data_IF_852337258546
#
_entry.id   IF_852337258546
#
_cell.length_a   1.000
_cell.length_b   1.000
_cell.length_c   1.000
_cell.angle_alpha   90.00
_cell.angle_beta   90.00
_cell.angle_gamma   90.00
#
_symmetry.space_group_name_H-M   'P 1'
#
loop_
_entity.id
_entity.type
_entity.pdbx_description
1 polymer ?
#
# COMPACT_ATOMS: atom_id res chain seq x y z
N UNK A 1 -0.99 8.89 -21.33
CA UNK A 1 -1.09 8.02 -20.24
C UNK A 1 -0.89 8.64 -18.74
N UNK A 2 -1.59 9.75 -18.11
CA UNK A 2 -0.67 10.45 -17.28
C UNK A 2 -0.63 9.48 -15.41
N UNK A 3 -0.18 8.77 -15.53
CA UNK A 3 0.14 8.08 -14.00
C UNK A 3 0.58 9.04 -12.96
N UNK A 4 -0.08 9.02 -11.65
CA UNK A 4 -0.05 9.81 -10.72
C UNK A 4 1.06 8.51 -10.00
N UNK A 5 1.68 9.00 -9.11
CA UNK A 5 2.34 7.89 -7.66
C UNK A 5 1.97 9.00 -6.32
N UNK A 6 1.37 8.06 -5.24
CA UNK A 6 1.69 8.13 -4.04
C UNK A 6 1.94 7.25 -2.88
N UNK A 7 2.40 7.99 -1.78
CA UNK A 7 3.01 7.20 -0.77
C UNK A 7 2.60 6.81 0.31
N UNK A 8 2.40 5.94 0.96
CA UNK A 8 1.37 5.77 2.25
C UNK A 8 2.43 5.43 3.12
N UNK A 9 2.55 5.95 4.44
CA UNK A 9 3.41 5.01 5.14
C UNK A 9 2.57 4.25 6.11
N UNK A 10 2.79 2.91 6.17
CA UNK A 10 2.09 1.67 6.68
C UNK A 10 3.26 1.00 7.82
N UNK A 11 2.34 0.67 9.06
CA UNK A 11 3.07 0.25 10.27
C UNK A 11 1.69 -1.00 10.43
N UNK A 12 2.56 -2.27 11.05
CA UNK A 12 2.16 -3.79 11.21
C UNK A 12 2.95 -4.86 10.54
N UNK A 13 3.79 -4.19 9.60
CA UNK A 13 4.48 -5.06 8.45
C UNK A 13 5.54 -5.49 8.87
N UNK A 14 6.01 -7.10 9.22
CA UNK A 14 6.93 -7.20 10.55
C UNK A 14 7.55 -8.36 9.45
N UNK A 15 7.08 -8.84 8.32
CA UNK A 15 7.33 -9.76 7.37
C UNK A 15 7.39 -9.60 5.70
N UNK A 16 8.49 -10.57 5.10
CA UNK A 16 8.32 -10.39 3.72
C UNK A 16 7.10 -11.26 3.33
N UNK A 17 6.34 -12.21 3.63
CA UNK A 17 5.00 -12.46 3.45
C UNK A 17 3.60 -11.78 3.50
N UNK A 18 4.37 -10.37 4.29
CA UNK A 18 3.25 -9.10 4.64
C UNK A 18 3.28 -8.16 3.61
N UNK A 19 4.04 -8.53 3.03
CA UNK A 19 4.88 -7.24 1.62
C UNK A 19 3.67 -7.95 0.38
N UNK A 20 3.73 -9.13 0.01
CA UNK A 20 2.98 -10.22 -0.63
C UNK A 20 1.87 -9.55 -0.90
N UNK A 21 0.87 -9.66 0.21
CA UNK A 21 -0.35 -9.76 0.33
C UNK A 21 -0.99 -8.14 0.00
N UNK A 22 -0.06 -7.24 0.97
CA UNK A 22 -0.39 -5.99 0.93
C UNK A 22 0.20 -5.42 -0.43
N UNK A 23 0.98 -5.97 -1.88
CA UNK A 23 1.39 -5.54 -2.69
C UNK A 23 -0.39 -5.97 -3.74
N UNK A 24 -0.47 -7.37 -3.50
CA UNK A 24 -1.41 -8.24 -4.32
C UNK A 24 -2.75 -7.33 -4.05
N UNK A 25 -3.06 -7.04 -2.97
CA UNK A 25 -4.35 -6.55 -2.75
C UNK A 25 -4.47 -4.99 -3.47
N UNK A 26 -3.47 -4.25 -3.10
CA UNK A 26 -3.05 -2.99 -3.71
C UNK A 26 -3.47 -2.34 -5.03
N UNK A 27 -2.20 -3.94 -5.65
CA UNK A 27 -2.69 -4.15 -7.41
C UNK A 27 -4.21 -4.25 -7.85
N UNK A 28 -5.20 -4.76 -6.87
CA UNK A 28 -6.34 -5.34 -7.20
C UNK A 28 -6.92 -4.18 -7.81
N UNK A 29 -6.59 -2.75 -6.90
CA UNK A 29 -7.19 -1.98 -7.15
C UNK A 29 -7.72 -1.32 -8.43
N UNK A 30 -8.62 -0.34 -8.72
CA UNK A 30 -8.87 -0.13 -10.19
C UNK A 30 -7.86 1.09 -10.71
N UNK A 31 -7.15 0.79 -11.84
CA UNK A 31 -6.60 1.69 -12.31
C UNK A 31 -4.86 1.85 -11.59
N UNK A 32 -4.75 0.91 -10.71
CA UNK A 32 -3.71 0.54 -10.28
C UNK A 32 -2.91 -0.23 -11.00
N UNK A 33 -0.70 0.70 -11.33
CA UNK A 33 -0.50 -0.13 -12.59
C UNK A 33 1.11 -0.68 -11.91
N UNK A 34 1.15 -0.27 -10.93
CA UNK A 34 2.16 -0.70 -9.89
C UNK A 34 2.58 -0.83 -8.58
N UNK A 35 2.81 -1.20 -7.80
CA UNK A 35 3.05 -0.99 -5.97
C UNK A 35 4.46 -1.20 -5.85
N UNK A 36 5.32 -0.79 -5.06
CA UNK A 36 6.36 -0.64 -4.56
C UNK A 36 6.51 -0.84 -2.86
N UNK A 37 6.60 -1.43 -2.02
CA UNK A 37 6.96 -1.45 -0.53
C UNK A 37 8.41 -1.49 0.01
N UNK A 38 8.46 -0.49 0.49
CA UNK A 38 9.90 -0.38 1.14
C UNK A 38 9.89 -0.48 2.63
N UNK A 39 9.87 -2.47 3.24
CA UNK A 39 9.68 -2.98 4.28
C UNK A 39 10.67 -2.53 5.19
N UNK A 40 10.03 -1.97 6.43
CA UNK A 40 11.17 -2.03 7.91
C UNK A 40 10.70 -2.33 8.68
N UNK A 41 11.08 -3.39 8.97
CA UNK A 41 10.81 -4.25 9.85
C UNK A 41 10.90 -3.72 11.25
N UNK A 42 9.62 -3.80 11.97
CA UNK A 42 9.79 -3.31 13.43
C UNK A 42 9.66 -1.64 13.32
N UNK A 43 9.10 -1.06 12.48
CA UNK A 43 9.21 0.75 12.05
C UNK A 43 8.23 0.62 10.98
N UNK A 44 7.98 1.34 10.27
CA UNK A 44 6.99 1.95 10.05
C UNK A 44 7.43 1.78 8.19
N UNK A 45 6.58 1.20 7.39
CA UNK A 45 7.46 0.48 6.04
C UNK A 45 6.36 1.84 4.67
N UNK A 46 7.09 1.77 4.14
CA UNK A 46 6.56 2.66 2.79
C UNK A 46 5.93 2.34 1.84
N UNK A 47 4.85 2.09 1.45
CA UNK A 47 3.94 1.79 0.15
C UNK A 47 4.09 3.00 -0.89
N UNK A 48 4.72 2.70 -1.83
CA UNK A 48 4.50 3.12 -2.86
C UNK A 48 3.32 2.90 -4.18
N UNK A 49 2.49 3.59 -4.74
CA UNK A 49 1.24 2.97 -5.33
C UNK A 49 1.56 3.86 -6.31
N UNK A 50 1.57 3.61 -8.09
CA UNK A 50 1.50 4.20 -9.06
C UNK A 50 -0.19 3.61 -9.77
N UNK A 51 -1.00 4.98 -10.31
CA UNK A 51 -1.61 4.47 -10.98
C UNK A 51 -2.39 5.40 -11.30
N UNK A 52 -2.82 5.17 -13.06
CA UNK A 52 -3.83 6.05 -13.90
C UNK A 52 -4.57 7.22 -13.27
N UNK A 53 -5.07 7.33 -12.02
CA UNK A 53 -6.23 7.90 -11.61
C UNK A 53 -5.83 8.41 -9.66
N UNK A 54 -5.61 9.33 -8.98
CA UNK A 54 -5.48 8.90 -7.98
C UNK A 54 -6.43 8.41 -6.98
N UNK A 55 -5.83 7.70 -6.39
CA UNK A 55 -6.65 6.93 -4.97
C UNK A 55 -7.23 7.57 -4.17
N UNK A 56 -8.33 7.13 -3.71
CA UNK A 56 -8.96 7.10 -2.59
C UNK A 56 -8.04 6.90 -0.94
N UNK A 57 -7.95 7.72 -0.40
CA UNK A 57 -7.38 7.20 0.91
C UNK A 57 -7.79 5.80 1.84
N UNK A 58 -9.26 5.91 1.67
CA UNK A 58 -10.01 5.16 2.12
C UNK A 58 -9.89 3.74 1.17
N UNK A 59 -10.15 3.97 0.33
CA UNK A 59 -10.06 2.23 -0.61
C UNK A 59 -8.54 2.14 -0.33
N UNK A 60 -7.40 2.59 -0.46
CA UNK A 60 -5.81 2.57 0.14
C UNK A 60 -6.08 1.54 1.43
N UNK A 61 -6.52 2.32 2.62
CA UNK A 61 -6.75 1.57 3.93
C UNK A 61 -7.87 0.40 4.13
N UNK A 62 -8.32 0.07 3.32
CA UNK A 62 -9.45 -0.95 3.33
C UNK A 62 -9.24 -2.13 2.40
N UNK A 63 -7.93 -1.89 1.68
CA UNK A 63 -7.22 -2.58 1.09
C UNK A 63 -5.97 -3.61 1.81
N UNK A 64 -5.64 -2.49 2.69
CA UNK A 64 -4.69 -2.75 4.06
C UNK A 64 -5.31 -3.60 4.91
N UNK A 65 -6.24 -3.23 4.89
CA UNK A 65 -6.67 -4.15 6.43
C UNK A 65 -7.42 -5.32 5.89
N UNK A 66 -7.99 -5.68 4.73
CA UNK A 66 -8.24 -6.53 4.19
C UNK A 66 -6.66 -7.98 3.97
N UNK A 67 -5.62 -7.12 3.33
CA UNK A 67 -4.30 -7.74 3.32
C UNK A 67 -3.69 -8.56 4.69
N UNK A 68 -4.18 -7.97 5.97
CA UNK A 68 -3.94 -8.24 7.22
C UNK A 68 -3.94 -7.23 8.03
N UNK A 69 -5.16 -6.64 8.36
CA UNK A 69 -4.98 -5.52 9.27
C UNK A 69 -4.16 -4.64 9.48
N UNK A 70 -3.48 -4.14 8.21
CA UNK A 70 -2.36 -3.28 8.59
C UNK A 70 -3.02 -1.91 8.67
N UNK A 71 -2.46 -0.56 9.10
CA UNK A 71 -3.11 0.89 9.14
C UNK A 71 -2.00 1.95 8.90
N UNK A 72 -2.33 2.47 7.80
CA UNK A 72 -1.69 3.92 7.93
C UNK A 72 -1.18 4.89 8.89
N UNK A 73 0.25 5.17 9.08
CA UNK A 73 0.63 5.69 10.03
C UNK A 73 0.34 7.13 9.74
N UNK A 74 -0.88 7.75 10.44
CA UNK A 74 -0.97 9.66 9.98
C UNK A 74 0.40 9.63 11.03
N UNK A 75 1.31 10.07 10.69
CA UNK A 75 1.98 11.04 11.51
C UNK A 75 1.87 12.38 11.59
#
# INVERSE_FOLDING_TARGET
MSTTTASYPVTGMTCGHCVGAVTDELTALPGVTGVSVELVPAGTSTVTITSDTPLDTDEVHAALHEAGDYHLATS
#
